data_IF_899157611895
#
_entry.id   IF_899157611895
#
_cell.length_a   1.000
_cell.length_b   1.000
_cell.length_c   1.000
_cell.angle_alpha   90.00
_cell.angle_beta   90.00
_cell.angle_gamma   90.00
#
_symmetry.space_group_name_H-M   'P 1'
#
loop_
_entity.id
_entity.type
_entity.pdbx_description
1 polymer ?
#
# COMPACT_ATOMS: atom_id res chain seq x y z
N UNK A 1 14.66 -12.53 0.17
CA UNK A 1 13.82 -11.64 1.49
C UNK A 1 12.52 -11.18 0.72
N UNK A 2 11.92 -12.37 0.09
CA UNK A 2 10.61 -12.06 -0.31
C UNK A 2 9.54 -11.77 0.80
N UNK A 3 9.76 -12.42 2.04
CA UNK A 3 8.53 -12.45 2.68
C UNK A 3 8.33 -11.11 3.50
N UNK A 4 9.04 -10.36 3.58
CA UNK A 4 9.09 -9.27 4.21
C UNK A 4 8.13 -8.17 3.68
N UNK A 5 8.05 -8.14 1.94
CA UNK A 5 6.50 -7.07 1.89
C UNK A 5 5.06 -7.64 1.82
N UNK A 6 5.10 -9.50 1.73
CA UNK A 6 3.45 -9.61 2.49
C UNK A 6 3.35 -9.56 4.02
N UNK A 7 4.25 -9.14 4.53
CA UNK A 7 4.30 -9.16 6.35
C UNK A 7 4.36 -7.80 6.65
N UNK A 8 5.15 -7.45 7.12
CA UNK A 8 4.86 -5.54 7.51
C UNK A 8 5.50 -4.93 6.80
N UNK A 9 5.69 -4.88 5.52
CA UNK A 9 5.41 -4.17 4.05
C UNK A 9 3.89 -3.86 3.81
N UNK A 10 3.21 -5.02 4.12
CA UNK A 10 1.53 -4.77 4.11
C UNK A 10 1.24 -3.83 4.84
N UNK A 11 1.80 -3.76 6.16
CA UNK A 11 0.78 -2.62 7.35
C UNK A 11 1.34 -1.14 6.74
N UNK A 12 3.10 -0.91 6.16
CA UNK A 12 3.02 0.12 5.90
C UNK A 12 2.54 0.71 5.07
N UNK A 13 2.40 -0.12 3.43
CA UNK A 13 1.61 0.32 2.38
C UNK A 13 0.37 0.52 2.66
N UNK A 14 -0.18 0.06 3.65
CA UNK A 14 -1.55 -0.08 4.12
C UNK A 14 -1.88 1.84 4.53
N UNK A 15 -1.07 2.07 5.65
CA UNK A 15 -0.89 3.45 6.30
C UNK A 15 -0.71 4.35 4.47
N UNK A 16 0.43 4.41 3.95
CA UNK A 16 0.47 4.95 2.76
C UNK A 16 -0.62 4.80 1.64
N UNK A 17 -1.23 4.05 1.61
CA UNK A 17 -2.21 4.29 0.78
C UNK A 17 -3.42 4.86 1.28
N UNK A 18 -3.89 4.79 2.64
CA UNK A 18 -4.72 5.74 3.47
C UNK A 18 -4.42 6.56 3.26
N UNK A 19 -3.49 7.18 3.47
CA UNK A 19 -2.36 8.92 3.83
C UNK A 19 -2.58 9.48 2.41
N UNK A 20 -2.32 8.53 1.01
CA UNK A 20 -2.90 8.86 -0.38
C UNK A 20 -4.45 9.36 -0.69
N UNK A 21 -5.16 8.85 0.10
CA UNK A 21 -6.80 8.67 -0.41
C UNK A 21 -6.58 7.78 -1.41
N UNK A 22 -5.96 6.43 -1.29
CA UNK A 22 -5.62 5.82 -2.71
C UNK A 22 -6.12 4.35 -1.92
N UNK A 23 -7.18 4.14 -1.13
CA UNK A 23 -7.65 2.80 -0.76
C UNK A 23 -8.88 2.33 -1.76
N UNK A 24 -9.27 2.72 -2.66
CA UNK A 24 -10.03 2.41 -3.52
C UNK A 24 -9.17 2.39 -5.05
N UNK A 25 -7.93 2.58 -4.76
CA UNK A 25 -7.06 2.56 -6.28
C UNK A 25 -5.93 1.59 -6.48
N UNK A 26 -4.55 1.86 -6.29
CA UNK A 26 -3.38 1.26 -6.69
C UNK A 26 -2.25 1.98 -7.40
N UNK A 27 -0.82 1.73 -7.56
CA UNK A 27 0.43 2.30 -8.30
C UNK A 27 0.16 1.62 -9.62
N UNK A 28 0.66 2.08 -10.69
CA UNK A 28 0.84 2.33 -12.28
C UNK A 28 1.40 1.26 -12.55
N UNK A 29 2.99 1.26 -12.07
CA UNK A 29 4.19 0.95 -12.30
C UNK A 29 4.81 0.56 -10.64
N UNK A 30 5.33 -0.69 -11.18
CA UNK A 30 6.26 -1.43 -10.04
C UNK A 30 7.75 -1.59 -10.37
N UNK A 31 8.70 -1.44 -10.06
CA UNK A 31 10.13 -1.46 -10.35
C UNK A 31 11.20 -1.85 -9.37
N UNK A 32 11.62 -2.98 -9.94
CA UNK A 32 12.26 -3.22 -8.49
C UNK A 32 13.52 -2.95 -8.54
N UNK A 33 14.44 -3.15 -7.40
CA UNK A 33 15.83 -2.94 -6.85
C UNK A 33 16.89 -3.29 -7.81
N UNK A 34 17.63 -1.97 -8.50
CA UNK A 34 18.98 -2.47 -9.34
C UNK A 34 18.28 -2.49 -10.49
N UNK A 35 17.18 -2.24 -11.12
CA UNK A 35 16.50 -1.93 -12.19
C UNK A 35 16.99 -0.83 -12.97
N UNK A 36 17.53 -0.47 -14.11
CA UNK A 36 18.00 1.02 -14.73
C UNK A 36 18.62 1.87 -13.47
N UNK A 37 19.30 1.00 -12.67
CA UNK A 37 20.16 1.85 -11.56
C UNK A 37 18.74 2.34 -10.29
N UNK A 38 17.55 1.87 -10.14
CA UNK A 38 16.72 1.93 -8.89
C UNK A 38 17.10 1.79 -7.75
N UNK A 39 17.45 2.37 -7.00
CA UNK A 39 18.62 2.12 -5.65
C UNK A 39 17.24 1.37 -4.56
N UNK A 40 15.81 1.50 -4.97
CA UNK A 40 15.03 1.34 -4.21
C UNK A 40 13.90 0.43 -4.69
N UNK A 41 13.43 -0.73 -4.17
CA UNK A 41 12.05 -1.17 -4.60
C UNK A 41 11.15 -0.04 -4.75
N UNK A 42 10.27 0.38 -5.79
CA UNK A 42 9.55 1.55 -5.97
C UNK A 42 8.59 1.31 -6.57
N UNK A 43 7.59 1.61 -5.97
CA UNK A 43 6.74 1.96 -7.12
C UNK A 43 5.29 3.47 -7.42
N UNK A 44 4.89 3.41 -8.46
CA UNK A 44 4.34 4.88 -8.77
C UNK A 44 3.28 5.13 -8.95
N UNK A 45 2.14 6.11 -8.64
CA UNK A 45 1.11 6.38 -8.70
C UNK A 45 0.64 6.83 -10.18
N UNK A 46 -0.46 6.68 -10.38
CA UNK A 46 -0.61 7.64 -11.88
C UNK A 46 -0.36 9.42 -11.60
N UNK A 47 -0.20 9.67 -10.31
CA UNK A 47 -0.31 10.89 -10.23
C UNK A 47 0.91 11.54 -9.50
N UNK A 48 1.83 10.65 -10.23
CA UNK A 48 3.59 11.04 -10.05
C UNK A 48 4.54 10.16 -8.68
N UNK A 49 3.05 10.48 -7.73
CA UNK A 49 3.71 9.92 -6.45
C UNK A 49 4.42 8.78 -6.21
N UNK A 50 5.87 8.67 -6.04
CA UNK A 50 6.55 7.48 -6.02
C UNK A 50 6.84 7.24 -4.26
N UNK A 51 6.63 5.65 -3.97
CA UNK A 51 7.23 5.00 -3.06
C UNK A 51 8.06 4.01 -2.94
N UNK A 52 8.95 4.44 -2.35
CA UNK A 52 10.24 3.45 -2.52
C UNK A 52 10.89 2.94 -0.76
N UNK A 53 11.12 1.74 -0.86
CA UNK A 53 10.93 0.75 0.33
C UNK A 53 12.65 0.68 0.42
N UNK A 54 13.07 1.28 1.27
CA UNK A 54 14.56 0.90 1.55
C UNK A 54 14.36 -0.34 2.85
N UNK A 55 14.73 -0.90 2.87
CA UNK A 55 15.36 -2.18 3.35
C UNK A 55 16.44 -1.96 4.50
N UNK A 56 17.40 -0.71 4.19
CA UNK A 56 18.33 -1.20 5.41
C UNK A 56 18.08 -0.08 6.52
N UNK A 57 16.58 0.84 6.19
CA UNK A 57 16.49 1.55 7.57
C UNK A 57 16.50 0.98 8.69
N UNK A 58 17.16 1.66 9.89
CA UNK A 58 17.20 1.33 11.54
C UNK A 58 16.43 1.38 11.67
N UNK A 59 15.25 2.22 11.56
CA UNK A 59 13.49 1.92 12.47
C UNK A 59 12.48 1.63 11.23
N UNK A 60 12.12 0.73 11.38
CA UNK A 60 10.59 0.66 10.83
C UNK A 60 9.74 1.64 11.17
N UNK A 61 9.98 2.68 9.68
CA UNK A 61 8.85 3.84 9.65
C UNK A 61 8.58 4.29 8.81
N UNK A 62 7.68 5.17 8.41
CA UNK A 62 7.22 5.72 7.19
C UNK A 62 7.62 7.17 6.59
N UNK A 63 7.89 7.28 5.91
CA UNK A 63 8.42 9.06 5.81
C UNK A 63 7.97 9.51 4.56
N UNK A 64 6.63 11.00 4.58
CA UNK A 64 6.07 11.84 3.88
C UNK A 64 6.84 12.80 3.74
N UNK A 65 7.50 13.02 2.45
CA UNK A 65 7.95 14.48 1.99
C UNK A 65 6.93 15.30 0.78
N UNK A 66 6.45 16.26 1.84
CA UNK A 66 5.32 17.06 0.93
C UNK A 66 6.08 18.12 0.33
N UNK A 67 5.56 18.77 0.03
CA UNK A 67 5.72 20.77 -0.41
C UNK A 67 5.94 21.45 0.61
N UNK A 68 5.13 20.90 2.07
CA UNK A 68 5.47 21.95 2.90
C UNK A 68 6.10 21.39 4.37
N UNK A 69 6.63 19.97 3.98
CA UNK A 69 7.29 19.53 4.96
C UNK A 69 7.48 17.85 4.97
N UNK A 70 8.24 17.15 6.09
CA UNK A 70 8.01 15.75 6.09
C UNK A 70 7.54 15.15 7.54
N UNK A 71 6.86 14.85 7.29
CA UNK A 71 6.32 13.59 8.17
C UNK A 71 6.80 12.32 8.26
N UNK A 72 7.51 11.82 9.62
CA UNK A 72 7.85 10.60 9.79
C UNK A 72 6.69 9.52 11.13
N UNK A 73 6.05 8.28 10.58
CA UNK A 73 5.50 7.75 11.31
C UNK A 73 5.43 6.35 11.62
N UNK A 74 5.56 6.07 12.82
CA UNK A 74 5.72 4.64 12.67
C UNK A 74 4.75 3.73 13.76
N UNK A 75 4.86 2.98 14.34
CA UNK A 75 4.25 2.42 15.67
C UNK A 75 4.44 3.12 16.76
N UNK A 76 3.71 2.52 17.78
CA UNK A 76 3.83 3.27 19.48
C UNK A 76 3.77 4.71 19.03
N UNK A 77 2.77 5.08 18.63
CA UNK A 77 2.39 6.94 18.90
C UNK A 77 3.20 7.44 18.25
N UNK A 78 4.94 7.30 17.26
CA UNK A 78 5.34 7.61 16.81
C UNK A 78 4.89 8.66 15.53
N UNK A 79 4.90 10.09 15.97
CA UNK A 79 4.86 11.02 15.07
C UNK A 79 5.60 12.20 15.19
N UNK A 80 6.72 12.37 14.22
CA UNK A 80 7.23 13.71 13.85
C UNK A 80 7.48 14.11 12.70
N UNK A 81 7.72 15.71 12.99
CA UNK A 81 7.59 16.86 11.31
C UNK A 81 8.55 17.52 11.58
N UNK A 82 8.53 17.99 10.22
CA UNK A 82 9.61 18.80 9.87
C UNK A 82 8.82 19.64 8.61
N UNK A 83 8.63 21.58 9.29
CA UNK A 83 9.06 22.12 10.42
C UNK A 83 8.06 21.18 11.84
N UNK A 84 8.60 21.37 13.01
CA UNK A 84 7.67 20.64 14.31
C UNK A 84 6.90 20.89 14.53
N UNK A 85 6.15 22.34 13.80
CA UNK A 85 4.67 22.59 14.06
C UNK A 85 3.55 22.54 13.07
N UNK A 86 4.02 21.47 12.06
CA UNK A 86 3.11 20.86 10.78
C UNK A 86 1.89 20.18 11.59
N UNK A 87 1.89 19.16 12.06
CA UNK A 87 1.30 18.26 12.83
C UNK A 87 0.54 18.74 14.05
N UNK A 88 1.05 20.22 14.69
CA UNK A 88 0.63 20.66 15.77
C UNK A 88 -0.72 21.45 15.88
N UNK A 89 -1.17 21.82 14.71
CA UNK A 89 -2.72 22.36 14.36
C UNK A 89 -3.93 21.07 14.81
N UNK A 90 -4.81 21.64 15.30
CA UNK A 90 -5.91 20.82 15.45
C UNK A 90 -6.95 20.96 14.54
N UNK A 91 -7.38 19.67 14.33
CA UNK A 91 -7.85 19.39 12.56
C UNK A 91 -9.74 19.99 13.43
N UNK A 92 -9.96 20.78 11.90
CA UNK A 92 -10.95 21.71 12.01
C UNK A 92 -12.10 21.09 11.21
N UNK A 93 -13.33 21.07 11.68
CA UNK A 93 -14.36 20.95 10.41
C UNK A 93 -14.29 20.27 9.22
N UNK A 94 -13.68 21.13 8.30
CA UNK A 94 -13.65 21.22 7.24
C UNK A 94 -12.18 20.36 7.08
N UNK A 95 -11.76 19.53 7.37
CA UNK A 95 -10.32 18.98 7.63
C UNK A 95 -10.77 17.89 7.09
N UNK A 96 -9.90 17.00 6.86
CA UNK A 96 -10.22 15.31 6.60
C UNK A 96 -10.33 14.85 7.83
N UNK A 97 -11.25 14.25 8.17
CA UNK A 97 -11.76 13.37 9.36
C UNK A 97 -11.48 11.70 8.72
N UNK A 98 -10.91 10.67 9.55
CA UNK A 98 -10.79 9.60 9.41
C UNK A 98 -11.47 8.49 9.97
N UNK A 99 -12.26 7.47 9.66
CA UNK A 99 -13.03 6.76 10.20
C UNK A 99 -12.00 6.60 11.61
N UNK A 100 -12.84 6.07 12.49
CA UNK A 100 -12.47 6.28 14.14
C UNK A 100 -12.79 4.54 14.11
N UNK A 101 -12.55 3.52 14.88
CA UNK A 101 -12.96 2.85 15.70
C UNK A 101 -12.50 2.29 16.58
N UNK A 102 -12.66 2.60 17.67
CA UNK A 102 -11.77 2.03 18.99
C UNK A 102 -11.42 0.12 19.18
N UNK A 103 -12.44 -0.25 18.66
CA UNK A 103 -12.33 -1.96 18.67
C UNK A 103 -13.05 -2.37 16.98
N UNK A 104 -11.87 -3.20 16.67
CA UNK A 104 -12.28 -3.54 15.24
C UNK A 104 -13.14 -4.66 15.38
N UNK A 105 -13.41 -5.27 16.29
CA UNK A 105 -14.51 -6.41 16.22
C UNK A 105 -15.82 -5.89 16.18
N UNK A 106 -16.01 -4.92 17.29
CA UNK A 106 -17.50 -4.14 17.49
C UNK A 106 -17.45 -3.47 16.20
N UNK A 107 -16.95 -3.18 15.59
CA UNK A 107 -16.90 -2.40 14.11
C UNK A 107 -17.44 -3.23 13.24
N UNK A 108 -16.96 -4.35 13.06
CA UNK A 108 -17.11 -5.87 12.35
C UNK A 108 -18.60 -5.99 12.29
N UNK A 109 -18.98 -6.08 13.30
CA UNK A 109 -20.07 -7.01 14.17
C UNK A 109 -21.32 -6.14 13.64
N UNK A 110 -21.08 -4.70 14.24
CA UNK A 110 -21.77 -3.68 13.43
C UNK A 110 -22.30 -3.35 12.37
N UNK A 111 -20.97 -3.54 11.62
CA UNK A 111 -20.93 -3.52 9.77
C UNK A 111 -22.12 -4.55 9.36
N UNK A 112 -21.66 -5.89 10.02
CA UNK A 112 -22.51 -6.99 9.25
C UNK A 112 -24.22 -6.38 9.81
N UNK A 113 -24.45 -5.97 11.05
CA UNK A 113 -26.28 -5.80 11.12
C UNK A 113 -26.33 -4.53 10.71
N UNK A 114 -25.67 -3.41 10.14
CA UNK A 114 -26.39 -2.32 9.39
C UNK A 114 -25.62 -2.33 8.00
N UNK A 115 -24.78 -3.16 7.83
CA UNK A 115 -24.35 -3.48 6.12
C UNK A 115 -24.01 -2.13 5.61
N UNK A 116 -23.04 -1.22 6.50
CA UNK A 116 -21.89 -0.58 6.65
C UNK A 116 -20.88 -1.06 6.23
N UNK A 117 -19.88 -0.21 5.30
CA UNK A 117 -18.22 -1.08 5.92
C UNK A 117 -17.67 -0.40 6.75
N UNK A 118 -16.75 -1.42 7.07
CA UNK A 118 -15.92 -1.46 8.23
C UNK A 118 -14.90 -0.74 8.24
N UNK A 119 -14.67 -0.45 9.05
CA UNK A 119 -13.00 0.22 8.58
C UNK A 119 -11.72 -0.46 8.34
N UNK A 120 -11.73 -1.83 8.81
CA UNK A 120 -10.65 -2.16 8.01
C UNK A 120 -11.50 -3.58 6.65
N UNK A 121 -12.24 -2.66 5.70
CA UNK A 121 -13.47 -3.03 4.38
C UNK A 121 -12.35 -3.84 3.55
N UNK A 122 -12.88 -4.81 3.28
CA UNK A 122 -12.30 -5.59 2.43
C UNK A 122 -11.35 -5.58 0.90
N UNK A 123 -12.11 -4.44 0.61
CA UNK A 123 -11.61 -3.43 -0.48
C UNK A 123 -10.10 -2.80 -0.45
N UNK A 124 -10.10 -2.51 0.93
CA UNK A 124 -8.89 -1.72 1.06
C UNK A 124 -7.21 -2.78 1.72
N UNK A 125 -7.86 -4.00 2.32
CA UNK A 125 -7.05 -4.95 2.84
C UNK A 125 -6.61 -5.57 0.71
N UNK A 126 -7.67 -6.10 -0.24
CA UNK A 126 -7.53 -6.08 -1.41
C UNK A 126 -6.07 -5.56 -2.25
N UNK A 127 -6.10 -4.41 -2.16
CA UNK A 127 -5.60 -3.24 -3.04
C UNK A 127 -4.76 -3.50 -2.05
N UNK A 128 -3.99 -3.19 -0.87
CA UNK A 128 -3.21 -3.47 -0.23
C UNK A 128 -1.92 -4.38 -0.76
N UNK A 129 -2.91 -5.58 -0.47
CA UNK A 129 -2.22 -6.89 -0.89
C UNK A 129 -1.72 -7.20 -2.36
N UNK A 130 -2.44 -6.71 -3.27
CA UNK A 130 -1.88 -6.03 -4.61
C UNK A 130 -0.52 -5.39 -4.32
N UNK A 131 -0.34 -4.45 -3.97
CA UNK A 131 1.22 -4.05 -3.72
C UNK A 131 1.85 -4.93 -3.31
N UNK A 132 2.09 -5.63 -2.29
CA UNK A 132 2.73 -6.59 -1.93
C UNK A 132 3.20 -8.00 -3.37
N UNK A 133 1.84 -8.07 -3.80
CA UNK A 133 2.17 -9.11 -4.71
C UNK A 133 2.69 -8.52 -6.13
N UNK A 134 2.31 -7.39 -6.36
CA UNK A 134 3.22 -7.12 -7.62
C UNK A 134 4.43 -6.28 -7.49
N UNK A 135 4.93 -5.69 -5.95
CA UNK A 135 6.39 -5.71 -6.07
C UNK A 135 7.02 -7.02 -5.90
N UNK A 136 6.54 -8.69 -5.18
CA UNK A 136 7.48 -9.71 -5.48
C UNK A 136 7.26 -9.86 -6.74
N UNK A 137 6.24 -9.79 -7.61
CA UNK A 137 6.21 -9.76 -9.16
C UNK A 137 7.65 -9.79 -10.42
N UNK A 138 7.81 -7.97 -9.72
CA UNK A 138 8.70 -7.27 -10.61
C UNK A 138 9.65 -7.55 -10.32
N UNK A 139 10.20 -8.07 -8.83
CA UNK A 139 11.50 -8.31 -8.32
C UNK A 139 11.77 -9.95 -9.22
N UNK A 140 10.42 -10.43 -9.30
CA UNK A 140 10.85 -11.93 -9.90
C UNK A 140 11.02 -11.86 -10.80
N UNK A 141 10.47 -11.08 -11.75
CA UNK A 141 10.92 -10.70 -13.19
C UNK A 141 12.25 -9.89 -13.71
N UNK A 142 13.07 -9.21 -12.58
CA UNK A 142 13.42 -8.50 -12.61
C UNK A 142 13.50 -7.25 -13.18
N UNK A 143 12.39 -6.68 -13.81
CA UNK A 143 12.13 -5.77 -14.71
C UNK A 143 11.07 -4.66 -14.47
N UNK A 144 10.50 -3.60 -14.99
CA UNK A 144 9.54 -2.79 -14.08
C UNK A 144 8.52 -3.06 -15.02
N UNK A 145 7.18 -3.78 -14.07
CA UNK A 145 6.04 -3.73 -14.78
C UNK A 145 5.15 -2.81 -14.76
N UNK A 146 4.08 -3.12 -15.81
CA UNK A 146 2.46 -1.71 -15.54
C UNK A 146 1.93 -2.39 -14.94
N UNK A 147 0.63 -1.81 -14.56
CA UNK A 147 -0.60 -2.37 -13.86
C UNK A 147 -1.60 -1.28 -14.26
N UNK A 148 -2.85 -2.06 -14.09
CA UNK A 148 -3.96 -1.33 -14.61
C UNK A 148 -4.31 -1.76 -13.21
N UNK A 149 -4.95 -0.96 -12.18
CA UNK A 149 -5.51 -1.16 -11.06
C UNK A 149 -7.14 -1.09 -10.95
N UNK A 150 -7.62 -0.61 -12.01
CA UNK A 150 -8.99 -0.59 -12.11
C UNK A 150 -9.56 -1.96 -12.87
N UNK A 151 -8.73 -2.77 -14.31
CA UNK A 151 -8.51 -3.75 -14.29
C UNK A 151 -8.26 -4.95 -13.58
N UNK A 152 -7.13 -4.21 -13.04
CA UNK A 152 -6.29 -5.44 -12.55
C UNK A 152 -5.42 -6.46 -13.08
N UNK A 153 -5.25 -5.94 -13.87
CA UNK A 153 -4.31 -6.69 -14.93
C UNK A 153 -2.33 -6.00 -15.16
N UNK A 154 -1.95 -6.76 -15.61
CA UNK A 154 -0.67 -6.29 -15.95
C UNK A 154 -0.55 -6.12 -17.54
N UNK A 155 0.37 -4.45 -17.82
CA UNK A 155 0.04 -4.07 -19.27
C UNK A 155 1.24 -4.67 -20.06
N UNK A 156 0.70 -5.42 -20.70
CA UNK A 156 1.93 -6.00 -21.79
C UNK A 156 3.26 -6.94 -21.61
N UNK A 157 2.95 -7.61 -20.30
CA UNK A 157 4.36 -8.38 -20.27
C UNK A 157 3.26 -9.52 -19.56
N UNK A 158 3.45 -10.85 -20.88
CA UNK A 158 2.19 -12.20 -20.21
C UNK A 158 2.89 -12.98 -19.55
N UNK A 159 4.64 -13.08 -19.47
CA UNK A 159 5.29 -13.70 -18.29
C UNK A 159 4.76 -13.13 -16.74
N UNK A 160 5.14 -12.05 -16.60
CA UNK A 160 4.89 -11.19 -15.36
C UNK A 160 3.06 -11.53 -14.99
N UNK A 161 2.37 -11.30 -15.96
CA UNK A 161 1.18 -11.30 -15.90
C UNK A 161 0.45 -13.15 -15.48
N UNK A 162 1.25 -14.39 -16.13
CA UNK A 162 1.47 -15.55 -15.75
C UNK A 162 1.40 -15.79 -14.21
N UNK A 163 2.64 -14.76 -13.46
CA UNK A 163 2.80 -15.21 -11.90
C UNK A 163 1.28 -14.22 -10.97
N UNK A 164 -0.06 -13.74 -11.55
CA UNK A 164 -0.74 -13.24 -11.11
C UNK A 164 -1.27 -14.33 -10.30
N UNK A 165 -1.74 -15.84 -10.78
CA UNK A 165 -2.65 -17.14 -10.14
C UNK A 165 -1.51 -18.18 -10.26
N UNK A 166 -1.78 -18.77 -9.83
CA UNK A 166 -1.13 -20.42 -9.88
C UNK A 166 -1.90 -21.35 -10.27
N UNK A 167 -1.21 -22.72 -11.12
CA UNK A 167 -2.10 -23.84 -11.20
C UNK A 167 -3.14 -24.20 -10.30
N UNK A 168 -4.41 -24.52 -10.57
CA UNK A 168 -4.72 -25.18 -9.36
C UNK A 168 -5.09 -26.73 -9.17
N UNK A 169 -4.93 -27.22 -8.47
CA UNK A 169 -5.15 -28.84 -8.53
C UNK A 169 -6.41 -29.11 -9.26
N UNK A 170 -6.88 -30.23 -9.82
CA UNK A 170 -8.46 -30.54 -10.79
C UNK A 170 -9.46 -30.46 -9.10
N UNK A 171 -10.14 -29.96 -9.18
CA UNK A 171 -11.52 -29.64 -8.40
C UNK A 171 -11.56 -28.69 -7.90
N UNK A 172 -10.51 -27.94 -8.03
CA UNK A 172 -10.24 -26.61 -7.01
C UNK A 172 -10.01 -24.91 -7.82
N UNK A 173 -10.77 -25.17 -9.31
CA UNK A 173 -10.81 -23.94 -10.14
C UNK A 173 -11.72 -22.89 -9.34
N UNK A 174 -11.72 -21.35 -9.19
CA UNK A 174 -11.69 -20.57 -9.19
C UNK A 174 -13.61 -20.73 -9.89
N UNK A 175 -14.51 -20.54 -9.09
CA UNK A 175 -16.19 -19.84 -10.11
C UNK A 175 -15.62 -18.91 -10.55
#
# INVERSE_FOLDING_TARGET
MLFRSGDWGAHHFDIIQNALGMDGSGPVEFIPKGFEGCAFQTHVYANGIRVERDDDLAKSMIEFQGTKGTVWVSRDDFLETDPVGLAARPLRGEDIHLYASDNHHLDFFDCVRTRRHPIADVEIGHRTATICHLNVIAAKVGRAIRWDPAKEEIIGDPLAASLLDRPRRAGYALL
#
